data_IF_135621112263
#
_entry.id   IF_135621112263
#
_cell.length_a   1.000
_cell.length_b   1.000
_cell.length_c   1.000
_cell.angle_alpha   90.00
_cell.angle_beta   90.00
_cell.angle_gamma   90.00
#
_symmetry.space_group_name_H-M   'P 1'
#
loop_
_entity.id
_entity.type
_entity.pdbx_description
1 polymer ?
#
# COMPACT_ATOMS: atom_id res chain seq x y z
N UNK A 1 -18.28 -68.57 15.49
CA UNK A 1 -16.73 -67.33 15.16
C UNK A 1 -17.35 -66.31 13.85
N UNK A 2 -17.70 -65.56 13.98
CA UNK A 2 -18.01 -64.44 13.22
C UNK A 2 -17.17 -63.44 13.57
N UNK A 3 -16.24 -62.87 12.03
CA UNK A 3 -15.60 -61.94 12.00
C UNK A 3 -16.30 -60.55 11.74
N UNK A 4 -16.01 -59.79 12.42
CA UNK A 4 -16.20 -58.31 12.55
C UNK A 4 -15.55 -57.74 11.70
N UNK A 5 -15.46 -56.92 10.35
CA UNK A 5 -14.58 -55.85 9.69
C UNK A 5 -15.16 -54.74 9.62
N UNK A 6 -14.27 -53.82 10.83
CA UNK A 6 -14.17 -52.19 11.13
C UNK A 6 -13.82 -51.78 9.66
N UNK A 7 -14.94 -50.88 8.96
CA UNK A 7 -14.57 -49.75 7.79
C UNK A 7 -14.09 -48.41 8.79
N UNK A 8 -12.78 -48.23 8.75
CA UNK A 8 -12.40 -46.60 9.26
C UNK A 8 -12.23 -46.22 8.23
N UNK A 9 -13.53 -44.66 8.23
CA UNK A 9 -13.51 -43.90 7.31
C UNK A 9 -12.81 -42.81 7.61
N UNK A 10 -11.93 -42.25 6.82
CA UNK A 10 -11.08 -41.17 6.96
C UNK A 10 -11.71 -40.11 6.85
N UNK A 11 -12.51 -39.03 7.30
CA UNK A 11 -12.44 -37.89 6.56
C UNK A 11 -11.43 -36.63 6.65
N UNK A 12 -11.14 -36.61 5.27
CA UNK A 12 -10.03 -35.18 5.36
C UNK A 12 -10.61 -34.18 4.75
N UNK A 13 -11.02 -33.19 5.93
CA UNK A 13 -11.39 -31.62 5.79
C UNK A 13 -9.94 -30.92 5.52
N UNK A 14 -10.21 -30.45 4.61
CA UNK A 14 -9.61 -29.40 3.73
C UNK A 14 -9.96 -28.15 4.12
N UNK A 15 -9.51 -27.61 5.29
CA UNK A 15 -9.70 -26.15 5.21
C UNK A 15 -9.23 -25.02 4.46
N UNK A 16 -9.78 -24.13 3.37
CA UNK A 16 -9.18 -22.95 2.55
C UNK A 16 -9.33 -21.89 3.94
N UNK A 17 -7.60 -21.86 3.77
CA UNK A 17 -7.06 -20.51 4.26
C UNK A 17 -7.11 -19.05 3.45
N UNK A 18 -8.28 -18.67 3.35
CA UNK A 18 -8.28 -16.97 2.49
C UNK A 18 -7.81 -16.22 3.28
N UNK A 19 -5.95 -15.64 3.46
CA UNK A 19 -5.47 -15.21 3.94
C UNK A 19 -6.18 -13.48 3.48
N UNK A 20 -6.37 -12.78 4.73
CA UNK A 20 -6.92 -11.93 4.48
C UNK A 20 -6.41 -10.57 3.76
N UNK A 21 -6.85 -9.91 2.65
CA UNK A 21 -5.83 -8.64 2.38
C UNK A 21 -5.05 -7.79 3.28
N UNK A 22 -3.73 -8.13 3.38
CA UNK A 22 -2.86 -7.28 4.73
C UNK A 22 -3.26 -5.84 4.03
N UNK A 23 -3.56 -5.13 4.94
CA UNK A 23 -3.37 -3.25 4.95
C UNK A 23 -2.42 -3.09 6.41
N UNK A 24 -1.70 -1.83 6.05
CA UNK A 24 -1.02 -1.13 7.03
C UNK A 24 -0.95 0.51 7.05
N UNK A 25 -1.72 1.08 8.06
CA UNK A 25 -1.31 2.26 8.37
C UNK A 25 -0.62 3.03 8.99
N UNK A 26 0.24 4.00 8.24
CA UNK A 26 1.14 4.44 8.83
C UNK A 26 0.64 6.16 9.42
N UNK A 27 1.44 6.14 9.79
CA UNK A 27 1.29 7.99 10.91
C UNK A 27 -0.17 8.48 11.11
N UNK A 28 -1.07 7.26 11.41
CA UNK A 28 -2.25 7.57 11.89
C UNK A 28 -2.41 7.55 13.77
N UNK A 29 -2.86 7.83 14.54
CA UNK A 29 -3.80 8.53 13.92
C UNK A 29 -3.31 10.38 13.67
N UNK A 30 -4.17 11.06 12.73
CA UNK A 30 -3.83 11.90 12.39
C UNK A 30 -3.64 13.08 13.28
N UNK A 31 -2.73 14.20 13.10
CA UNK A 31 -2.96 15.51 14.21
C UNK A 31 -2.57 16.59 13.18
N UNK A 32 -2.70 16.79 12.29
CA UNK A 32 -2.02 17.60 11.67
C UNK A 32 -3.30 17.07 9.43
N UNK A 33 -2.70 18.13 9.26
CA UNK A 33 -3.26 18.27 7.79
C UNK A 33 -1.88 18.54 6.60
N UNK A 34 -2.11 17.99 5.53
CA UNK A 34 -0.90 18.45 4.21
C UNK A 34 -1.18 17.93 3.12
N UNK A 35 -1.31 19.58 2.38
CA UNK A 35 -1.52 19.79 1.39
C UNK A 35 -0.53 19.24 -0.08
N UNK A 36 0.74 19.02 0.26
CA UNK A 36 1.34 18.45 0.21
C UNK A 36 1.90 16.93 -0.40
N UNK A 37 1.94 16.34 -1.93
CA UNK A 37 2.49 16.69 -3.35
C UNK A 37 0.91 17.27 -3.63
N UNK A 38 -0.46 16.70 -3.08
CA UNK A 38 -1.16 16.48 -4.15
C UNK A 38 -2.68 17.80 -4.46
N UNK A 39 -2.55 18.34 -3.23
CA UNK A 39 -3.37 19.84 -3.31
C UNK A 39 -2.72 21.34 -3.06
N UNK A 40 -1.97 21.50 -3.12
CA UNK A 40 -1.04 22.86 -3.11
C UNK A 40 0.43 23.19 -3.75
N UNK A 41 0.23 24.32 -4.53
CA UNK A 41 2.13 24.27 -5.32
C UNK A 41 1.88 26.04 -4.13
N UNK A 42 3.25 26.22 -4.22
CA UNK A 42 3.78 27.61 -3.98
C UNK A 42 4.72 28.34 -4.89
N UNK A 43 4.35 29.37 -5.43
CA UNK A 43 5.44 30.15 -6.84
C UNK A 43 6.67 30.41 -6.41
N UNK A 44 7.49 30.11 -6.98
CA UNK A 44 9.07 30.34 -7.03
C UNK A 44 9.81 28.98 -6.11
N UNK A 45 9.09 27.79 -6.28
CA UNK A 45 9.60 26.67 -5.56
C UNK A 45 9.11 25.65 -6.83
N UNK A 46 10.84 24.57 -6.62
CA UNK A 46 10.41 23.65 -7.93
C UNK A 46 9.19 22.64 -7.86
N UNK A 47 8.78 22.01 -6.47
CA UNK A 47 7.59 21.77 -6.67
C UNK A 47 7.53 20.60 -7.51
N UNK A 48 8.64 19.74 -7.99
CA UNK A 48 9.17 18.32 -8.88
C UNK A 48 9.30 17.07 -7.67
N UNK A 49 9.23 17.14 -6.57
CA UNK A 49 9.27 15.75 -5.56
C UNK A 49 9.04 15.94 -4.55
N UNK A 50 8.65 15.05 -3.95
CA UNK A 50 8.08 14.55 -2.64
C UNK A 50 8.69 13.45 -2.21
N UNK A 51 9.35 13.39 -1.38
CA UNK A 51 9.83 12.24 -0.82
C UNK A 51 9.55 12.10 0.67
N UNK A 52 8.80 10.72 1.26
CA UNK A 52 8.13 10.34 2.68
C UNK A 52 9.03 9.03 2.99
N UNK A 53 9.37 8.71 3.98
CA UNK A 53 10.00 7.74 4.69
C UNK A 53 8.88 7.59 5.85
N UNK A 54 9.33 6.25 6.10
CA UNK A 54 7.85 5.37 6.84
C UNK A 54 8.76 4.13 7.38
N UNK A 55 9.12 4.31 9.05
CA UNK A 55 9.73 3.43 10.03
C UNK A 55 9.54 1.78 9.81
N UNK A 56 10.64 1.09 9.63
CA UNK A 56 10.86 -0.21 9.47
C UNK A 56 9.88 -0.77 10.76
N UNK A 57 9.73 -0.16 12.00
CA UNK A 57 9.09 -0.82 12.86
C UNK A 57 7.17 -0.51 12.82
N UNK A 58 7.01 0.45 11.91
CA UNK A 58 4.95 0.16 11.35
C UNK A 58 5.27 -0.63 10.43
N UNK A 59 5.47 -1.84 10.43
CA UNK A 59 5.31 -2.87 9.12
C UNK A 59 5.99 -4.33 9.63
N UNK A 60 5.27 -5.65 8.91
CA UNK A 60 5.69 -6.51 8.87
C UNK A 60 5.82 -6.80 7.30
N UNK A 61 6.54 -7.81 6.77
CA UNK A 61 6.48 -7.87 5.29
C UNK A 61 5.45 -7.81 4.33
N UNK A 62 5.23 -6.96 3.54
CA UNK A 62 4.30 -6.65 2.70
C UNK A 62 4.82 -6.64 1.42
N UNK A 63 3.68 -7.25 0.61
CA UNK A 63 3.64 -6.80 -0.96
C UNK A 63 2.57 -5.78 -1.10
N UNK A 64 3.72 -4.68 -1.63
CA UNK A 64 2.74 -3.25 -1.23
C UNK A 64 2.00 -3.33 -3.02
N UNK A 65 0.70 -3.35 -2.80
CA UNK A 65 -0.54 -3.35 -4.29
C UNK A 65 -1.05 -1.89 -4.61
N UNK A 66 -1.47 -1.56 -3.45
CA UNK A 66 -1.99 -0.08 -3.31
C UNK A 66 -1.34 1.20 -2.10
N UNK A 67 -1.24 2.05 -2.82
CA UNK A 67 -0.89 3.35 -1.75
C UNK A 67 -2.31 3.97 -1.46
N UNK A 68 -2.87 4.51 -0.55
CA UNK A 68 -3.98 5.69 -0.40
C UNK A 68 -3.27 6.48 0.76
N UNK A 69 -4.37 7.71 0.42
CA UNK A 69 -4.46 8.94 0.93
C UNK A 69 -5.67 9.53 1.75
N UNK A 70 -5.84 9.90 3.07
CA UNK A 70 -7.25 10.49 3.42
C UNK A 70 -7.41 11.73 3.54
N UNK A 71 -8.75 11.94 3.31
CA UNK A 71 -8.83 13.42 2.95
C UNK A 71 -9.08 14.36 4.47
N UNK A 72 -8.44 15.23 4.90
CA UNK A 72 -8.23 15.97 5.87
C UNK A 72 -10.06 16.14 6.18
N UNK A 73 -10.57 16.89 7.55
CA UNK A 73 -11.71 17.34 8.01
C UNK A 73 -11.39 18.68 7.76
N UNK A 74 -10.19 19.45 7.48
CA UNK A 74 -10.50 21.08 7.64
C UNK A 74 -10.46 21.22 6.25
N UNK A 75 -10.47 20.60 5.04
CA UNK A 75 -10.23 21.39 3.45
C UNK A 75 -10.64 19.78 2.46
N UNK A 76 -12.18 20.01 2.08
CA UNK A 76 -12.28 19.41 0.70
C UNK A 76 -12.08 20.33 -0.39
N UNK A 77 -10.62 21.08 -0.32
CA UNK A 77 -10.24 21.68 -1.71
C UNK A 77 -10.61 21.04 -3.00
N UNK A 78 -9.59 21.28 -3.87
CA UNK A 78 -9.22 20.86 -5.19
C UNK A 78 -7.32 20.31 -5.12
N UNK A 79 -7.60 19.26 -5.94
CA UNK A 79 -6.68 18.37 -6.05
C UNK A 79 -5.67 18.97 -7.63
N UNK A 80 -4.50 19.54 -7.19
CA UNK A 80 -3.37 19.51 -8.37
C UNK A 80 -3.81 18.65 -9.20
N UNK A 81 -3.46 19.02 -10.69
CA UNK A 81 -3.08 18.09 -12.00
C UNK A 81 -1.65 17.87 -12.07
N UNK A 82 -1.16 16.85 -12.66
CA UNK A 82 -0.02 16.63 -13.43
C UNK A 82 0.20 15.02 -13.18
N UNK A 83 1.35 14.73 -13.71
CA UNK A 83 2.34 13.44 -14.05
C UNK A 83 2.30 13.06 -12.44
N UNK A 84 2.67 12.30 -11.81
CA UNK A 84 2.81 11.37 -10.61
C UNK A 84 3.48 10.50 -10.97
N UNK A 85 4.92 9.99 -10.67
CA UNK A 85 5.93 8.52 -11.30
C UNK A 85 6.21 8.42 -9.63
N UNK A 86 5.49 7.02 -8.85
CA UNK A 86 5.71 6.70 -7.51
C UNK A 86 6.59 5.64 -7.75
N UNK A 87 7.90 5.86 -6.83
CA UNK A 87 8.54 4.86 -6.91
C UNK A 87 8.57 4.62 -5.16
N UNK A 88 9.22 3.36 -4.81
CA UNK A 88 8.85 2.76 -3.73
C UNK A 88 10.48 1.93 -3.82
N UNK A 89 11.24 2.24 -2.46
CA UNK A 89 12.72 1.70 -2.26
C UNK A 89 12.90 1.24 -0.57
N UNK A 90 13.51 0.55 -0.47
CA UNK A 90 14.32 0.64 1.33
C UNK A 90 15.12 1.53 1.14
N UNK A 91 15.09 2.58 2.54
CA UNK A 91 16.54 3.20 2.76
C UNK A 91 16.83 3.10 4.23
N UNK A 92 18.08 3.60 3.96
CA UNK A 92 19.29 4.06 5.43
C UNK A 92 18.53 5.28 6.25
N UNK A 93 18.25 6.54 5.52
CA UNK A 93 17.87 7.32 5.99
C UNK A 93 16.78 7.12 6.87
N UNK A 94 17.11 7.86 8.45
CA UNK A 94 15.95 7.54 9.58
C UNK A 94 14.78 8.52 9.24
N UNK A 95 13.91 8.17 10.10
CA UNK A 95 12.80 9.36 10.14
C UNK A 95 13.46 10.48 10.76
N UNK A 96 12.91 11.64 10.32
CA UNK A 96 13.56 13.18 10.96
C UNK A 96 15.48 12.86 9.95
N UNK A 97 15.60 12.02 9.28
CA UNK A 97 17.00 12.16 9.26
C UNK A 97 17.54 12.44 7.69
N UNK A 98 15.78 12.61 6.29
CA UNK A 98 16.42 12.29 5.17
C UNK A 98 16.94 13.82 4.55
N UNK A 99 18.00 13.27 3.67
CA UNK A 99 18.78 14.91 3.07
C UNK A 99 18.21 15.29 2.16
N UNK A 100 18.85 16.58 2.13
CA UNK A 100 17.87 17.34 1.46
C UNK A 100 18.60 17.60 0.05
N UNK A 101 19.25 16.75 -0.43
CA UNK A 101 19.73 16.28 -1.42
C UNK A 101 18.84 15.28 -1.50
N UNK A 102 17.99 15.30 -2.37
CA UNK A 102 16.70 14.09 -1.76
C UNK A 102 17.48 12.63 -2.79
N UNK A 103 18.30 12.63 -3.67
CA UNK A 103 19.18 11.38 -4.31
C UNK A 103 19.46 10.48 -3.13
N UNK A 104 20.55 10.97 -2.35
CA UNK A 104 20.74 10.97 -1.29
C UNK A 104 19.99 9.87 -0.06
N UNK A 105 18.46 10.11 -0.22
CA UNK A 105 17.63 9.23 0.55
C UNK A 105 17.41 7.62 -0.47
N UNK A 106 17.01 7.61 -1.37
CA UNK A 106 16.70 6.64 -2.39
C UNK A 106 17.69 5.38 -2.17
N UNK A 107 16.92 4.18 -2.20
CA UNK A 107 17.59 3.12 -2.02
C UNK A 107 18.08 2.36 -3.48
N UNK A 108 19.11 1.55 -3.51
CA UNK A 108 19.34 1.13 -4.74
C UNK A 108 19.00 -0.12 -5.21
N UNK A 109 17.73 -0.46 -4.48
CA UNK A 109 16.16 -1.26 -4.89
C UNK A 109 15.42 -0.35 -5.40
N UNK A 110 14.82 0.37 -5.66
CA UNK A 110 14.21 1.52 -5.92
C UNK A 110 13.56 1.56 -7.62
N UNK A 111 12.46 0.79 -7.84
CA UNK A 111 11.35 0.46 -8.38
C UNK A 111 10.36 1.25 -8.70
N UNK A 112 9.57 1.63 -9.89
CA UNK A 112 9.16 2.64 -10.19
C UNK A 112 7.68 1.49 -9.99
N UNK A 113 6.47 2.49 -8.84
CA UNK A 113 5.39 1.36 -8.65
C UNK A 113 4.27 1.93 -9.33
N UNK A 114 4.36 2.57 -10.10
CA UNK A 114 3.62 3.48 -10.90
C UNK A 114 3.32 5.33 -11.75
N UNK A 115 2.76 5.22 -12.50
CA UNK A 115 2.54 6.98 -13.40
C UNK A 115 1.22 6.71 -13.19
N UNK A 116 0.61 7.76 -12.98
CA UNK A 116 -0.33 8.20 -12.31
C UNK A 116 -0.95 9.83 -13.35
N UNK A 117 -2.05 9.89 -13.69
CA UNK A 117 -2.35 11.40 -14.15
C UNK A 117 -3.47 11.51 -13.67
N UNK A 118 -3.36 12.64 -12.61
CA UNK A 118 -4.33 13.42 -11.87
C UNK A 118 -4.79 14.57 -12.75
N UNK A 119 -6.21 14.66 -13.24
CA UNK A 119 -6.84 15.68 -13.83
C UNK A 119 -6.89 17.06 -12.83
N UNK A 120 -7.05 16.85 -11.69
CA UNK A 120 -7.38 17.71 -10.58
C UNK A 120 -8.54 17.95 -10.29
N UNK A 121 -9.27 18.93 -9.89
CA UNK A 121 -10.61 18.75 -9.22
C UNK A 121 -10.49 18.66 -7.63
N UNK A 122 -12.00 18.49 -7.42
CA UNK A 122 -12.31 18.26 -6.09
C UNK A 122 -11.62 17.16 -5.53
N UNK A 123 -11.23 16.95 -4.32
CA UNK A 123 -10.26 16.20 -3.94
C UNK A 123 -11.17 14.87 -3.53
N UNK A 124 -10.83 13.52 -4.02
CA UNK A 124 -11.58 12.72 -3.05
C UNK A 124 -11.66 12.47 -1.78
N UNK A 125 -12.63 11.07 -1.13
CA UNK A 125 -12.12 11.39 0.26
C UNK A 125 -11.19 10.37 0.66
N UNK A 126 -11.15 9.33 -0.22
CA UNK A 126 -9.84 8.44 -0.19
C UNK A 126 -8.54 8.92 -1.59
N UNK A 127 -7.76 9.17 -1.64
CA UNK A 127 -6.76 9.11 -3.03
C UNK A 127 -6.21 7.85 -2.98
N UNK A 128 -6.88 7.13 -4.04
CA UNK A 128 -5.90 5.41 -4.10
C UNK A 128 -5.11 5.14 -5.18
N UNK A 129 -3.74 4.48 -5.10
CA UNK A 129 -2.73 4.38 -6.37
C UNK A 129 -2.95 3.47 -6.54
N UNK A 130 -3.46 2.25 -7.34
CA UNK A 130 -2.41 0.85 -7.41
C UNK A 130 -1.18 0.60 -8.82
N UNK A 131 -0.58 0.63 -8.24
CA UNK A 131 0.66 -0.40 -9.18
C UNK A 131 1.55 -1.49 -9.63
N UNK A 132 2.54 -1.61 -9.97
CA UNK A 132 3.60 -3.12 -9.87
C UNK A 132 3.66 -3.25 -8.10
N UNK A 133 3.34 -4.30 -8.29
CA UNK A 133 3.61 -4.71 -6.42
C UNK A 133 4.76 -4.79 -5.99
N UNK A 134 5.34 -4.00 -5.06
CA UNK A 134 6.33 -3.93 -4.19
C UNK A 134 6.99 -4.72 -3.19
N UNK A 135 7.71 -5.71 -3.32
CA UNK A 135 8.35 -6.53 -1.86
C UNK A 135 8.68 -5.81 -1.08
N UNK A 136 8.33 -4.96 -0.05
CA UNK A 136 9.07 -4.36 1.21
C UNK A 136 9.09 -5.38 2.09
N UNK A 137 10.40 -5.82 2.82
CA UNK A 137 10.92 -6.44 3.79
C UNK A 137 11.81 -5.03 5.19
N UNK A 138 11.12 -4.84 5.94
CA UNK A 138 11.47 -3.91 7.31
C UNK A 138 12.71 -4.53 7.67
N UNK A 139 13.52 -5.56 7.66
CA UNK A 139 14.71 -6.08 8.11
C UNK A 139 15.86 -5.42 7.48
N UNK A 140 15.22 -4.85 6.03
CA UNK A 140 16.42 -3.90 4.74
C UNK A 140 16.52 -2.84 5.21
N UNK A 141 15.40 -1.88 5.79
CA UNK A 141 15.64 -0.33 6.13
C UNK A 141 14.11 0.07 6.27
N UNK A 142 14.22 1.37 5.62
CA UNK A 142 12.89 2.37 6.36
C UNK A 142 12.52 2.01 4.71
N UNK A 143 10.97 2.40 4.43
CA UNK A 143 10.05 2.15 3.76
C UNK A 143 10.38 3.78 3.05
N UNK A 144 10.60 3.83 1.46
CA UNK A 144 10.83 5.34 1.25
C UNK A 144 9.65 5.16 -0.38
N UNK A 145 8.76 6.28 0.05
CA UNK A 145 8.33 6.75 -0.83
C UNK A 145 8.69 7.73 -1.59
N UNK A 146 8.86 7.86 -3.08
CA UNK A 146 9.66 8.91 -3.68
C UNK A 146 8.29 9.34 -4.66
N UNK A 147 7.71 10.38 -4.54
CA UNK A 147 7.18 10.58 -5.69
C UNK A 147 7.31 11.77 -6.87
N UNK A 148 7.42 12.05 -7.85
CA UNK A 148 8.15 12.76 -8.64
C UNK A 148 7.11 13.32 -9.69
N UNK A 149 7.11 14.52 -9.67
CA UNK A 149 5.94 15.25 -10.53
C UNK A 149 6.64 15.96 -11.61
N UNK A 150 5.47 16.26 -12.68
CA UNK A 150 5.85 17.03 -13.98
C UNK A 150 4.22 17.51 -14.49
N UNK A 151 4.19 18.64 -14.95
CA UNK A 151 3.33 19.42 -15.29
C UNK A 151 2.32 19.62 -13.78
N UNK A 152 2.87 19.95 -12.76
CA UNK A 152 2.05 20.43 -11.93
C UNK A 152 1.39 21.59 -12.39
N UNK A 153 0.01 21.59 -11.68
CA UNK A 153 -0.99 23.17 -12.31
C UNK A 153 -2.26 22.67 -10.60
N UNK A 154 -2.33 24.28 -10.30
CA UNK A 154 -3.29 24.03 -9.55
C UNK A 154 -4.95 24.93 -10.25
N UNK A 155 -6.00 23.59 -10.15
CA UNK A 155 -7.17 24.45 -10.41
C UNK A 155 -7.30 25.50 -9.70
N UNK A 156 -8.52 26.51 -10.17
CA UNK A 156 -9.13 27.59 -9.32
C UNK A 156 -10.04 26.84 -8.08
N UNK A 157 -9.88 27.31 -6.82
CA UNK A 157 -10.10 27.08 -5.74
C UNK A 157 -9.42 27.16 -4.76
N UNK A 158 -9.81 26.32 -3.46
CA UNK A 158 -9.18 25.80 -2.59
C UNK A 158 -8.21 25.01 -2.40
N UNK A 159 -6.81 24.56 -1.36
CA UNK A 159 -6.24 23.73 -1.32
C UNK A 159 -7.12 21.98 -0.68
N UNK A 160 -6.72 21.33 -1.35
CA UNK A 160 -6.89 20.18 -0.72
C UNK A 160 -5.98 19.86 0.16
N UNK A 161 -6.47 19.20 1.52
CA UNK A 161 -5.40 19.03 2.54
C UNK A 161 -5.81 17.46 2.93
N UNK A 162 -4.67 16.61 2.50
CA UNK A 162 -5.06 15.07 3.24
C UNK A 162 -4.24 15.15 4.97
N UNK A 163 -4.92 14.33 5.20
CA UNK A 163 -4.34 14.15 6.28
C UNK A 163 -2.84 13.72 6.86
N UNK A 164 -2.45 14.45 7.78
CA UNK A 164 -1.00 14.76 8.29
C UNK A 164 -1.08 14.32 9.97
N UNK A 165 0.37 13.60 9.89
CA UNK A 165 0.76 13.54 11.26
C UNK A 165 1.86 14.48 11.62
N UNK A 166 2.14 15.57 12.35
CA UNK A 166 2.86 16.53 12.55
C UNK A 166 3.38 16.46 14.37
N UNK A 167 4.06 15.36 14.84
CA UNK A 167 4.38 15.48 16.08
C UNK A 167 6.13 15.89 16.19
N UNK A 168 6.33 16.88 17.34
CA UNK A 168 7.89 16.46 17.63
C UNK A 168 8.85 15.28 17.84
N UNK A 169 8.11 14.51 18.37
CA UNK A 169 8.27 13.03 18.80
C UNK A 169 7.98 12.12 17.81
N UNK A 170 7.79 12.67 16.04
CA UNK A 170 7.59 11.71 15.40
C UNK A 170 8.91 10.16 14.94
N UNK A 171 8.29 9.60 15.04
CA UNK A 171 8.97 8.30 15.11
C UNK A 171 8.44 7.68 13.69
N UNK A 172 7.73 7.49 13.24
CA UNK A 172 6.75 6.74 12.66
C UNK A 172 6.90 7.18 11.20
N UNK A 173 7.07 8.19 10.55
CA UNK A 173 7.10 8.78 9.38
C UNK A 173 7.28 10.14 9.39
N UNK A 174 8.47 10.59 8.08
CA UNK A 174 8.84 12.13 8.84
C UNK A 174 8.69 12.30 6.50
N UNK A 175 8.97 13.35 5.96
CA UNK A 175 9.15 13.65 4.62
C UNK A 175 9.94 14.80 4.64
N UNK A 176 10.30 14.84 2.94
CA UNK A 176 11.31 15.84 2.31
C UNK A 176 11.06 15.97 1.42
N UNK A 177 10.92 17.51 0.98
CA UNK A 177 9.97 18.21 -0.45
C UNK A 177 10.64 19.11 -0.85
N UNK A 178 10.12 19.62 -2.30
CA UNK A 178 11.05 20.67 -2.98
C UNK A 178 9.91 21.93 -3.41
N UNK A 179 8.73 21.81 -2.59
CA UNK A 179 7.73 22.42 -2.62
C UNK A 179 7.78 23.83 -2.03
N UNK A 180 8.55 23.80 -1.08
CA UNK A 180 8.97 24.69 0.01
C UNK A 180 9.96 24.31 0.67
N UNK A 181 10.45 24.40 2.01
CA UNK A 181 10.93 24.19 3.48
C UNK A 181 10.66 23.34 3.94
N UNK A 182 10.44 21.87 3.76
CA UNK A 182 10.43 21.04 4.73
C UNK A 182 11.24 19.85 5.00
N UNK A 183 11.20 19.21 5.92
CA UNK A 183 12.14 18.14 6.47
C UNK A 183 11.70 16.94 7.64
N UNK A 184 11.03 17.46 8.33
CA UNK A 184 11.28 16.83 9.66
C UNK A 184 10.03 17.05 10.58
N UNK A 185 9.40 15.79 11.37
CA UNK A 185 8.63 15.40 11.95
C UNK A 185 7.07 15.41 11.68
N UNK A 186 6.69 15.36 10.01
CA UNK A 186 5.78 15.45 9.79
C UNK A 186 5.86 14.69 8.43
N UNK A 187 4.38 13.96 8.14
CA UNK A 187 4.17 13.22 6.90
C UNK A 187 2.81 12.83 6.75
N UNK A 188 2.45 12.31 5.36
CA UNK A 188 1.33 12.07 5.33
C UNK A 188 0.64 11.03 5.75
N UNK A 189 -0.47 10.91 6.46
CA UNK A 189 -0.97 9.44 7.32
C UNK A 189 -1.48 8.53 5.86
N UNK A 190 -0.46 7.62 5.82
CA UNK A 190 -0.75 6.55 4.53
C UNK A 190 -1.21 4.83 4.68
N UNK A 191 -2.10 4.78 3.89
CA UNK A 191 -2.32 3.08 3.94
C UNK A 191 -1.31 2.33 2.87
N UNK A 192 -0.88 1.49 3.05
CA UNK A 192 -0.22 0.44 1.94
C UNK A 192 -1.28 -0.78 2.39
N UNK A 193 -1.46 -0.87 0.80
CA UNK A 193 -2.04 -2.62 0.75
C UNK A 193 -1.47 -3.38 0.51
N UNK A 194 -1.79 -4.57 0.62
CA UNK A 194 -1.11 -5.56 -0.09
C UNK A 194 -1.45 -6.05 -1.58
N UNK A 195 -1.02 -6.77 -2.70
CA UNK A 195 -1.21 -6.84 -4.05
C UNK A 195 -2.32 -7.69 -3.59
N UNK A 196 -3.20 -8.18 -4.64
CA UNK A 196 -4.07 -9.49 -4.22
C UNK A 196 -3.15 -10.13 -5.21
N UNK A 197 -2.87 -11.12 -4.67
CA UNK A 197 -2.39 -12.75 -5.12
C UNK A 197 -3.69 -13.24 -5.64
N UNK A 198 -3.59 -13.41 -7.21
CA UNK A 198 -4.75 -14.08 -7.85
C UNK A 198 -4.49 -15.81 -6.94
N UNK A 199 -4.85 -15.90 -6.12
CA UNK A 199 -4.52 -17.68 -5.55
C UNK A 199 -5.77 -18.23 -6.81
N UNK A 200 -4.50 -19.16 -7.57
CA UNK A 200 -5.84 -20.04 -8.68
C UNK A 200 -6.39 -20.71 -7.43
N UNK A 201 -7.71 -20.56 -8.05
CA UNK A 201 -8.55 -21.72 -7.62
C UNK A 201 -8.19 -23.10 -6.84
N UNK A 202 -8.20 -23.15 -6.00
CA UNK A 202 -7.71 -24.85 -5.23
C UNK A 202 -8.67 -25.76 -6.44
N UNK A 203 -8.08 -26.63 -6.91
CA UNK A 203 -8.30 -27.92 -7.25
C UNK A 203 -9.47 -28.36 -6.75
N UNK A 204 -10.52 -28.09 -6.21
CA UNK A 204 -11.90 -27.99 -5.50
C UNK A 204 -12.38 -28.56 -6.71
N UNK A 205 -12.46 -28.19 -7.80
CA UNK A 205 -12.76 -28.91 -8.96
C UNK A 205 -12.63 -30.40 -9.37
N UNK A 206 -11.30 -30.28 -9.44
CA UNK A 206 -10.43 -31.83 -9.38
C UNK A 206 -11.22 -33.06 -8.01
N UNK A 207 -10.95 -32.52 -6.93
CA UNK A 207 -11.32 -33.11 -5.89
C UNK A 207 -12.32 -33.42 -5.52
N UNK A 208 -13.49 -32.45 -6.27
CA UNK A 208 -15.13 -32.84 -6.16
C UNK A 208 -15.23 -33.79 -7.19
N UNK A 209 -14.49 -33.99 -8.71
CA UNK A 209 -14.74 -34.96 -9.74
C UNK A 209 -14.09 -35.85 -8.68
N UNK A 210 -13.07 -36.54 -8.34
CA UNK A 210 -12.40 -37.66 -8.18
C UNK A 210 -13.34 -38.21 -6.75
N UNK A 211 -13.81 -37.28 -5.85
CA UNK A 211 -14.87 -37.78 -4.91
C UNK A 211 -15.96 -38.21 -5.18
N UNK A 212 -16.67 -37.51 -6.40
CA UNK A 212 -17.92 -38.06 -6.77
C UNK A 212 -17.55 -39.44 -7.82
N UNK A 213 -16.48 -39.34 -8.55
CA UNK A 213 -16.17 -40.53 -9.33
C UNK A 213 -15.47 -41.54 -7.97
N UNK A 214 -15.32 -41.34 -7.35
CA UNK A 214 -14.92 -42.71 -6.08
C UNK A 214 -16.30 -43.06 -5.47
N UNK A 215 -17.58 -42.27 -5.53
CA UNK A 215 -18.55 -42.53 -4.67
C UNK A 215 -19.33 -43.08 -5.85
N UNK A 216 -18.98 -43.12 -6.96
CA UNK A 216 -19.74 -43.76 -8.16
C UNK A 216 -19.30 -45.14 -8.37
N UNK A 217 -18.14 -45.21 -8.30
CA UNK A 217 -17.17 -46.57 -8.39
C UNK A 217 -18.07 -47.79 -7.01
N UNK A 218 -17.97 -46.91 -5.53
CA UNK A 218 -18.51 -47.64 -4.59
C UNK A 218 -19.95 -48.31 -4.80
N UNK A 219 -20.67 -47.18 -5.24
CA UNK A 219 -22.55 -47.33 -5.40
C UNK A 219 -22.20 -48.79 -6.90
N UNK A 220 -21.57 -48.63 -7.87
CA UNK A 220 -21.77 -49.59 -8.55
C UNK A 220 -21.27 -51.24 -7.98
N UNK A 221 -20.32 -51.22 -7.07
CA UNK A 221 -19.98 -52.07 -6.33
C UNK A 221 -20.72 -52.85 -5.83
N UNK A 222 -22.13 -52.18 -5.01
CA UNK A 222 -22.96 -52.91 -4.32
C UNK A 222 -24.16 -53.44 -4.70
N UNK A 223 -24.67 -52.97 -6.07
CA UNK A 223 -25.54 -53.20 -7.13
C UNK A 223 -25.27 -54.40 -7.68
N UNK A 224 -24.00 -55.29 -7.64
CA UNK A 224 -23.66 -56.59 -7.92
C UNK A 224 -23.08 -57.80 -6.86
#
# INVERSE_FOLDING_TARGET
MKSVRFLTRLAVATTLLVSPLQAQVVGGPATDENCFPFGCLYAGNPSTRYQQVYSASAFAPINIGSISFFLGASSAGSLNSGTYSFYLSTTTAPVNGLSTTMDNNVGADAALFGVFQLTGGAAPSVLSFSGAPFQYNPANGNLLLDIRVSGLTHPTGGFAYYQGRHDAANTVTSRMHDFGLGAEHYGLVTEFTAASTVVPEPSTWVLMAAGLAGLAVVARRRTV
#
